data_IF_599009402235
#
_entry.id   IF_599009402235
#
_cell.length_a   1.000
_cell.length_b   1.000
_cell.length_c   1.000
_cell.angle_alpha   90.00
_cell.angle_beta   90.00
_cell.angle_gamma   90.00
#
_symmetry.space_group_name_H-M   'P 1'
#
loop_
_entity.id
_entity.type
_entity.pdbx_description
1 polymer ?
#
# COMPACT_ATOMS: atom_id res chain seq x y z
N UNK A 1 8.94 -4.93 6.82
CA UNK A 1 7.62 -4.45 7.45
C UNK A 1 7.03 -5.87 7.80
N UNK A 2 6.23 -5.76 8.98
CA UNK A 2 5.87 -7.05 9.51
C UNK A 2 4.12 -6.75 9.50
N UNK A 3 3.84 -7.64 10.12
CA UNK A 3 2.23 -7.55 10.61
C UNK A 3 1.81 -6.78 11.63
N UNK A 4 0.71 -5.49 11.49
CA UNK A 4 0.52 -4.75 12.58
C UNK A 4 1.15 -3.78 12.74
N UNK A 5 2.05 -3.59 12.04
CA UNK A 5 3.10 -2.07 11.24
C UNK A 5 1.76 -1.00 11.37
N UNK A 6 1.79 0.15 11.71
CA UNK A 6 1.45 1.55 11.17
C UNK A 6 1.89 1.91 10.08
N UNK A 7 1.39 2.49 9.34
CA UNK A 7 1.76 3.08 8.04
C UNK A 7 1.01 4.18 7.24
N UNK A 8 1.60 4.64 7.04
CA UNK A 8 1.15 6.49 6.34
C UNK A 8 1.12 5.91 4.60
N UNK A 9 -0.31 6.21 3.99
CA UNK A 9 0.21 5.77 2.37
C UNK A 9 1.14 7.21 2.14
N UNK A 10 1.71 7.31 0.98
CA UNK A 10 1.97 8.07 -0.26
C UNK A 10 1.11 9.14 -0.47
N UNK A 11 1.18 10.35 -0.31
CA UNK A 11 0.58 11.36 -0.68
C UNK A 11 -0.47 11.32 -2.63
N UNK A 12 0.25 10.61 -3.48
CA UNK A 12 0.68 9.91 -4.42
C UNK A 12 -0.86 8.91 -4.95
N UNK A 13 -1.11 8.56 -3.65
CA UNK A 13 -1.96 7.24 -3.74
C UNK A 13 -3.52 8.75 -4.24
N UNK A 14 -3.80 7.18 -5.34
CA UNK A 14 -5.18 7.78 -5.70
C UNK A 14 -6.19 8.92 -5.09
N UNK A 15 -6.79 10.10 -5.59
CA UNK A 15 -7.46 11.09 -5.16
C UNK A 15 -8.76 10.60 -4.02
N UNK A 16 -9.55 9.58 -4.36
CA UNK A 16 -10.60 9.04 -3.40
C UNK A 16 -10.11 8.49 -2.41
N UNK A 17 -8.58 8.05 -2.29
CA UNK A 17 -8.03 7.59 -0.96
C UNK A 17 -7.46 8.91 -0.22
N UNK A 18 -6.98 10.07 -0.78
CA UNK A 18 -6.68 10.85 0.36
C UNK A 18 -7.29 10.90 1.38
N UNK A 19 -8.40 10.82 2.10
CA UNK A 19 -9.19 10.46 2.74
C UNK A 19 -8.49 9.68 4.15
N UNK A 20 -8.04 8.80 3.58
CA UNK A 20 -7.35 7.47 4.48
C UNK A 20 -6.06 7.41 4.56
N UNK A 21 -5.72 8.38 4.68
CA UNK A 21 -4.09 8.27 5.44
C UNK A 21 -3.42 7.81 5.86
N UNK A 22 -4.04 6.95 7.04
CA UNK A 22 -3.41 6.10 8.03
C UNK A 22 -3.94 4.58 7.51
N UNK A 23 -3.18 3.52 7.99
CA UNK A 23 -3.52 2.20 8.22
C UNK A 23 -3.25 1.51 9.20
N UNK A 24 -3.24 0.02 8.90
CA UNK A 24 -2.25 -0.84 9.89
C UNK A 24 -2.19 -2.14 8.55
N UNK A 25 -1.21 -2.42 8.74
CA UNK A 25 -0.46 -3.76 7.91
C UNK A 25 -0.88 -5.02 8.47
N UNK A 26 -2.12 -5.88 7.66
CA UNK A 26 -2.63 -6.47 8.09
C UNK A 26 -2.39 -8.10 7.39
N UNK A 27 -1.15 -7.99 6.62
CA UNK A 27 -0.51 -9.36 5.81
C UNK A 27 0.11 -8.79 4.31
N UNK A 28 -0.27 -10.12 3.20
CA UNK A 28 0.65 -9.67 2.08
C UNK A 28 0.00 -9.92 1.40
N UNK A 29 -0.18 -10.02 -0.09
CA UNK A 29 -0.55 -10.31 -1.19
C UNK A 29 0.72 -11.81 -1.36
N UNK A 30 0.12 -12.28 -2.60
CA UNK A 30 1.05 -13.46 -3.64
C UNK A 30 1.73 -12.01 -4.56
N UNK A 31 3.23 -12.75 -4.35
CA UNK A 31 4.20 -11.92 -5.38
C UNK A 31 3.63 -12.20 -6.72
N UNK A 32 3.43 -10.83 -7.35
CA UNK A 32 2.74 -10.90 -8.74
C UNK A 32 3.84 -9.56 -9.30
N UNK A 33 3.64 -9.76 -10.96
CA UNK A 33 4.35 -8.51 -11.63
C UNK A 33 4.06 -7.19 -11.98
N UNK A 34 4.47 -6.09 -11.40
CA UNK A 34 4.13 -5.32 -11.06
C UNK A 34 4.74 -3.90 -12.08
N UNK A 35 3.94 -3.27 -13.36
CA UNK A 35 4.28 -2.18 -13.83
C UNK A 35 4.68 -0.87 -13.07
N UNK A 36 5.27 -0.69 -12.74
CA UNK A 36 5.70 1.13 -12.61
C UNK A 36 5.06 1.83 -14.24
N UNK A 37 4.09 2.76 -13.68
CA UNK A 37 3.77 3.55 -14.75
C UNK A 37 4.61 4.58 -15.24
N UNK A 38 5.52 5.31 -14.72
CA UNK A 38 6.08 6.24 -14.95
C UNK A 38 7.61 5.82 -15.79
N UNK A 39 7.97 4.80 -15.64
CA UNK A 39 9.40 3.99 -15.75
C UNK A 39 8.83 3.05 -16.79
N UNK A 40 7.63 2.09 -17.08
CA UNK A 40 7.11 1.27 -17.43
C UNK A 40 8.45 -0.21 -17.10
N UNK A 41 8.83 0.09 -16.15
CA UNK A 41 9.83 -1.44 -15.05
C UNK A 41 8.38 -2.17 -14.61
N UNK A 42 9.18 -3.39 -15.52
CA UNK A 42 8.47 -4.83 -14.68
C UNK A 42 9.44 -5.26 -13.35
N UNK A 43 8.54 -4.99 -12.22
CA UNK A 43 9.20 -5.75 -11.24
C UNK A 43 8.46 -6.79 -10.41
N UNK A 44 8.91 -7.86 -10.12
CA UNK A 44 8.12 -8.95 -9.20
C UNK A 44 7.83 -8.22 -7.95
N UNK A 45 6.52 -7.79 -7.24
CA UNK A 45 6.60 -7.70 -5.98
C UNK A 45 5.25 -8.00 -5.20
N UNK A 46 5.69 -7.90 -3.66
CA UNK A 46 4.45 -8.94 -2.89
C UNK A 46 3.86 -7.55 -2.34
N UNK A 47 2.52 -7.27 -2.52
CA UNK A 47 2.04 -6.05 -2.30
C UNK A 47 1.51 -6.22 -0.94
N UNK A 48 1.65 -5.23 -0.21
CA UNK A 48 0.97 -4.92 1.31
C UNK A 48 -0.05 -4.86 1.48
N UNK A 49 -1.05 -5.26 1.98
CA UNK A 49 -2.46 -5.51 2.43
C UNK A 49 -2.27 -4.38 3.43
N UNK A 50 -3.41 -3.52 3.78
CA UNK A 50 -3.60 -2.69 4.46
C UNK A 50 -5.08 -1.90 4.76
N UNK A 51 -5.38 -2.41 6.34
CA UNK A 51 -6.45 -1.75 6.76
C UNK A 51 -6.57 0.04 6.88
N UNK A 52 -7.47 0.13 5.94
CA UNK A 52 -7.58 2.10 6.63
C UNK A 52 -8.24 2.01 7.56
N UNK A 53 -7.49 3.34 8.39
CA UNK A 53 -8.61 3.73 9.65
C UNK A 53 -9.89 4.37 9.47
N UNK A 54 -10.43 5.72 8.44
CA UNK A 54 -11.15 6.22 8.32
C UNK A 54 -12.55 4.94 7.37
N UNK A 55 -11.92 3.91 6.14
CA UNK A 55 -13.10 3.41 5.38
C UNK A 55 -12.86 2.37 5.78
N UNK A 56 -12.56 1.59 6.91
CA UNK A 56 -11.99 0.28 7.57
C UNK A 56 -11.80 -0.76 6.10
N UNK A 57 -11.49 0.12 5.06
CA UNK A 57 -11.18 -1.22 3.62
C UNK A 57 -10.05 -1.31 3.92
N UNK A 58 -10.43 -2.88 3.19
CA UNK A 58 -8.58 -3.27 2.80
C UNK A 58 -7.97 -3.14 1.56
N UNK A 59 -6.81 -2.33 1.61
CA UNK A 59 -6.53 -2.41 -0.07
C UNK A 59 -4.78 -2.51 -0.15
N UNK A 60 -4.06 -3.12 -1.46
CA UNK A 60 -3.12 -3.48 -1.56
C UNK A 60 -2.69 -2.25 -1.98
N UNK A 61 -1.40 -2.43 -1.68
CA UNK A 61 -0.16 -1.08 -1.73
C UNK A 61 1.23 -1.68 -2.20
N UNK A 62 1.77 -0.92 -3.28
CA UNK A 62 3.26 -1.08 -3.35
C UNK A 62 4.04 -0.76 -2.44
N UNK A 63 4.66 -1.72 -1.55
CA UNK A 63 5.49 -1.16 -0.80
C UNK A 63 6.20 0.18 -0.10
N UNK A 64 6.63 0.45 -1.78
CA UNK A 64 7.47 1.95 -1.56
C UNK A 64 6.31 3.09 -1.57
N UNK A 65 5.19 2.97 -1.86
CA UNK A 65 3.65 3.87 -1.15
C UNK A 65 3.23 3.94 0.40
N UNK A 66 3.92 3.12 0.80
CA UNK A 66 4.11 3.08 2.31
C UNK A 66 4.86 3.48 3.15
N UNK A 67 4.73 4.57 4.30
CA UNK A 67 5.87 5.13 4.97
C UNK A 67 5.55 4.41 6.61
N UNK A 68 6.62 3.79 7.03
CA UNK A 68 6.21 3.62 8.64
C UNK A 68 6.14 4.29 9.65
N UNK A 69 5.68 4.66 10.38
CA UNK A 69 5.44 5.70 11.69
C UNK A 69 5.88 4.56 12.98
#
# INVERSE_FOLDING_TARGET
MDKETRVQLHAACDEWMQGDKYGIVIGYGKSREYIDRFTGLKSMIRPVRVKLDKSGRVRRFHPDNLFTI
#
